data_IF_295615084601
#
_entry.id   IF_295615084601
#
_cell.length_a   1.000
_cell.length_b   1.000
_cell.length_c   1.000
_cell.angle_alpha   90.00
_cell.angle_beta   90.00
_cell.angle_gamma   90.00
#
_symmetry.space_group_name_H-M   'P 1'
#
loop_
_entity.id
_entity.type
_entity.pdbx_description
1 polymer ?
#
# COMPACT_ATOMS: atom_id res chain seq x y z
N UNK A 1 8.77 1.75 -13.84
CA UNK A 1 8.86 2.56 -12.60
C UNK A 1 10.40 2.03 -12.12
N UNK A 2 10.88 3.29 -12.22
CA UNK A 2 12.15 3.11 -11.72
C UNK A 2 12.64 3.07 -10.42
N UNK A 3 11.66 3.79 -9.67
CA UNK A 3 11.78 3.80 -8.33
C UNK A 3 12.67 2.40 -7.27
N UNK A 4 13.63 2.55 -6.59
CA UNK A 4 14.71 1.69 -6.18
C UNK A 4 13.35 1.36 -4.78
N UNK A 5 14.32 0.47 -4.14
CA UNK A 5 13.37 0.24 -2.45
C UNK A 5 13.91 0.95 -1.51
N UNK A 6 15.29 1.55 -1.73
CA UNK A 6 15.64 2.26 -0.93
C UNK A 6 15.01 3.98 -0.97
N UNK A 7 14.59 4.27 -2.08
CA UNK A 7 13.63 5.47 -2.41
C UNK A 7 12.34 5.21 -1.52
N UNK A 8 11.81 4.38 -1.77
CA UNK A 8 10.61 4.39 -1.05
C UNK A 8 10.38 4.26 0.14
N UNK A 9 11.33 3.55 0.97
CA UNK A 9 11.42 3.81 2.54
C UNK A 9 12.41 4.59 2.89
N UNK A 10 13.04 5.52 2.26
CA UNK A 10 13.46 6.65 2.85
C UNK A 10 12.39 7.56 3.19
N UNK A 11 12.70 8.40 4.19
CA UNK A 11 12.04 9.00 4.64
C UNK A 11 11.77 10.41 4.61
N UNK A 12 12.76 10.92 3.95
CA UNK A 12 13.19 11.87 2.75
C UNK A 12 12.14 12.18 1.91
N UNK A 13 11.93 10.94 1.05
CA UNK A 13 10.56 10.81 0.06
C UNK A 13 9.62 10.64 0.11
N UNK A 14 9.02 10.55 1.63
CA UNK A 14 7.57 9.97 2.00
C UNK A 14 6.57 10.90 1.64
N UNK A 15 6.72 12.58 0.92
CA UNK A 15 5.89 13.42 0.65
C UNK A 15 5.94 13.69 -0.78
N UNK A 16 7.23 13.16 -1.56
CA UNK A 16 7.59 13.30 -2.98
C UNK A 16 6.35 12.76 -3.85
N UNK A 17 5.48 12.04 -3.58
CA UNK A 17 5.40 10.86 -4.18
C UNK A 17 3.65 10.80 -3.99
N UNK A 18 3.31 11.56 -3.29
CA UNK A 18 1.49 12.00 -3.42
C UNK A 18 0.94 13.13 -2.73
N UNK A 19 0.09 13.38 -2.27
CA UNK A 19 -0.82 14.20 -1.53
C UNK A 19 -0.34 13.74 -0.14
N UNK A 20 0.02 14.83 0.74
CA UNK A 20 0.18 14.94 2.28
C UNK A 20 -1.59 14.87 2.97
N UNK A 21 -1.49 14.51 4.26
CA UNK A 21 -2.81 14.74 4.72
C UNK A 21 -2.88 16.78 4.72
N UNK A 22 -2.11 17.15 5.04
CA UNK A 22 -2.71 18.56 4.75
C UNK A 22 -2.79 19.11 3.55
N UNK A 23 -2.38 18.71 2.84
CA UNK A 23 -2.79 19.23 1.29
C UNK A 23 -3.88 18.19 1.06
N UNK A 24 -4.42 16.80 1.12
CA UNK A 24 -5.94 16.92 1.30
C UNK A 24 -6.74 17.78 1.75
N UNK A 25 -6.77 17.98 3.13
CA UNK A 25 -7.35 18.93 4.00
C UNK A 25 -7.84 20.04 3.46
N UNK A 26 -6.98 20.81 2.41
CA UNK A 26 -6.64 21.79 1.42
C UNK A 26 -7.46 21.67 0.65
N UNK A 27 -7.42 20.75 -0.21
CA UNK A 27 -7.92 20.09 -1.78
C UNK A 27 -9.98 19.98 -1.02
N UNK A 28 -9.66 19.23 -0.47
CA UNK A 28 -11.49 19.36 -0.11
C UNK A 28 -11.70 20.35 0.12
N UNK A 29 -11.19 21.33 1.13
CA UNK A 29 -12.08 22.64 1.79
C UNK A 29 -12.08 23.74 0.30
N UNK A 30 -11.18 23.54 -0.48
CA UNK A 30 -10.72 24.54 -1.84
C UNK A 30 -12.71 24.07 -2.83
N UNK A 31 -12.79 22.93 -2.83
CA UNK A 31 -14.29 22.39 -3.63
C UNK A 31 -15.19 22.45 -2.40
N UNK A 32 -15.15 22.77 -1.42
CA UNK A 32 -16.58 22.83 -0.18
C UNK A 32 -16.96 21.10 0.00
N UNK A 33 -15.89 20.32 -0.35
CA UNK A 33 -16.04 18.56 0.12
C UNK A 33 -15.43 18.01 1.57
N UNK A 34 -15.43 19.04 2.53
CA UNK A 34 -14.41 18.95 3.53
C UNK A 34 -15.18 17.83 4.38
N UNK A 35 -16.81 17.35 4.02
CA UNK A 35 -17.39 16.60 5.23
C UNK A 35 -17.08 15.22 3.97
N UNK A 36 -15.90 15.28 3.04
CA UNK A 36 -15.57 13.97 2.79
C UNK A 36 -14.12 13.24 3.03
N UNK A 37 -14.21 13.85 3.81
CA UNK A 37 -11.97 13.44 4.50
C UNK A 37 -12.56 12.08 4.94
N UNK A 38 -13.03 11.55 5.80
CA UNK A 38 -13.32 10.15 5.75
C UNK A 38 -12.97 9.08 5.33
N UNK A 39 -14.18 9.32 4.03
CA UNK A 39 -14.73 8.20 2.99
C UNK A 39 -13.03 8.61 2.07
N UNK A 40 -12.62 9.51 1.76
CA UNK A 40 -11.41 9.63 0.87
C UNK A 40 -10.34 9.20 1.72
N UNK A 41 -10.24 9.22 2.90
CA UNK A 41 -8.71 8.71 3.81
C UNK A 41 -9.51 6.90 4.21
N UNK A 42 -10.18 6.42 4.03
CA UNK A 42 -10.60 4.61 4.20
C UNK A 42 -10.22 4.37 2.73
N UNK A 43 -10.44 5.13 1.63
CA UNK A 43 -10.13 4.36 0.24
C UNK A 43 -8.93 4.74 0.00
N UNK A 44 -8.51 5.87 0.21
CA UNK A 44 -7.26 6.58 -0.58
C UNK A 44 -5.79 6.87 0.03
N UNK A 45 -5.94 6.70 1.63
CA UNK A 45 -4.41 6.70 2.23
C UNK A 45 -3.83 5.77 2.39
N UNK A 46 -2.71 5.47 1.93
CA UNK A 46 -1.50 5.23 1.25
C UNK A 46 -0.14 5.67 2.90
N UNK A 47 0.50 4.34 2.83
CA UNK A 47 1.24 4.81 3.64
C UNK A 47 2.89 4.30 2.79
N UNK A 48 3.86 5.26 2.70
CA UNK A 48 5.34 5.02 3.23
C UNK A 48 5.58 4.30 4.19
N UNK A 49 7.35 3.51 4.22
CA UNK A 49 7.86 3.06 4.79
C UNK A 49 8.61 4.31 5.89
N UNK A 50 7.65 5.50 5.87
CA UNK A 50 8.64 6.41 6.58
C UNK A 50 7.71 6.89 7.87
N UNK A 51 7.40 8.20 7.89
CA UNK A 51 6.75 8.32 9.31
C UNK A 51 4.79 9.68 8.70
N UNK A 52 5.10 9.51 7.16
CA UNK A 52 3.87 10.71 6.25
C UNK A 52 2.85 9.96 5.99
N UNK A 53 1.57 9.59 5.81
CA UNK A 53 0.84 8.83 5.06
C UNK A 53 0.77 10.19 3.51
N UNK A 54 0.38 9.32 3.34
CA UNK A 54 0.51 9.68 1.63
C UNK A 54 -0.44 9.28 0.88
N UNK A 55 -1.35 9.74 -0.09
CA UNK A 55 -2.52 9.31 -1.02
C UNK A 55 -1.96 9.72 -2.31
N UNK A 56 -2.09 8.69 -2.93
CA UNK A 56 -2.19 8.65 -4.56
C UNK A 56 -2.58 9.57 -5.48
N UNK A 57 -2.61 10.46 -6.15
CA UNK A 57 -2.45 11.55 -6.60
C UNK A 57 -4.26 11.61 -7.48
N UNK A 58 -3.83 10.33 -8.24
CA UNK A 58 -4.70 9.78 -9.25
C UNK A 58 -6.11 9.34 -8.75
N UNK A 59 -6.17 8.70 -7.93
CA UNK A 59 -7.76 8.67 -6.84
C UNK A 59 -7.83 9.79 -6.27
N UNK A 60 -7.28 10.20 -5.56
CA UNK A 60 -7.90 11.61 -4.98
C UNK A 60 -8.28 12.51 -6.25
N UNK A 61 -7.80 12.66 -7.46
CA UNK A 61 -8.35 13.50 -8.03
C UNK A 61 -9.13 13.03 -9.73
N UNK A 62 -9.42 11.65 -9.37
CA UNK A 62 -10.50 11.13 -9.73
C UNK A 62 -11.96 11.20 -8.79
N UNK A 63 -11.46 10.86 -7.82
CA UNK A 63 -12.86 11.02 -6.30
C UNK A 63 -13.10 12.26 -6.63
N UNK A 64 -12.49 13.16 -6.50
CA UNK A 64 -13.03 14.60 -6.69
C UNK A 64 -13.80 15.12 -7.68
N UNK A 65 -13.31 15.01 -8.76
CA UNK A 65 -13.72 15.31 -10.23
C UNK A 65 -15.17 14.12 -10.33
N UNK A 66 -15.09 13.00 -10.08
CA UNK A 66 -16.44 12.26 -9.89
C UNK A 66 -17.74 12.73 -8.98
N UNK A 67 -17.48 13.74 -8.20
CA UNK A 67 -18.58 14.28 -7.16
C UNK A 67 -18.31 13.21 -5.69
N UNK A 68 -17.25 12.95 -5.39
CA UNK A 68 -16.75 12.36 -4.70
C UNK A 68 -17.69 10.51 -4.17
N UNK A 69 -17.28 10.12 -5.64
CA UNK A 69 -17.98 8.71 -6.17
C UNK A 69 -16.60 7.73 -5.30
N UNK A 70 -16.72 6.88 -4.56
CA UNK A 70 -15.80 6.36 -3.99
C UNK A 70 -15.22 4.79 -5.36
N UNK A 71 -14.05 4.90 -5.88
CA UNK A 71 -13.78 3.53 -6.18
C UNK A 71 -12.09 3.24 -6.98
N UNK A 72 -12.21 2.00 -7.06
CA UNK A 72 -10.68 1.78 -7.34
C UNK A 72 -10.17 2.64 -8.77
N UNK A 73 -9.85 3.67 -8.47
CA UNK A 73 -9.47 4.99 -9.90
C UNK A 73 -8.22 4.17 -10.16
N UNK A 74 -7.45 4.16 -9.25
CA UNK A 74 -6.20 3.72 -9.60
C UNK A 74 -5.81 2.30 -9.83
N UNK A 75 -6.24 1.56 -9.20
CA UNK A 75 -6.39 0.05 -9.74
C UNK A 75 -6.85 -0.04 -11.13
N UNK A 76 -8.26 0.43 -11.28
CA UNK A 76 -9.04 0.45 -12.96
C UNK A 76 -7.66 0.73 -13.74
N UNK A 77 -6.86 1.47 -13.70
CA UNK A 77 -5.42 1.98 -14.63
C UNK A 77 -5.01 0.68 -15.22
N UNK A 78 -5.22 -0.74 -14.85
CA UNK A 78 -4.35 -2.00 -15.60
C UNK A 78 -2.90 -1.66 -14.52
N UNK A 79 -2.35 -0.87 -13.84
CA UNK A 79 -0.95 -1.07 -13.47
C UNK A 79 -0.89 -1.94 -12.38
N UNK A 80 -1.76 -2.70 -11.96
CA UNK A 80 -1.15 -3.87 -10.88
C UNK A 80 -0.54 -5.26 -11.45
N UNK A 81 0.26 -4.95 -12.59
CA UNK A 81 0.90 -6.57 -13.26
C UNK A 81 1.34 -6.72 -11.99
N UNK A 82 2.42 -5.70 -11.41
CA UNK A 82 3.89 -6.31 -10.54
C UNK A 82 2.80 -7.60 -9.31
N UNK A 83 1.73 -6.54 -8.95
CA UNK A 83 1.06 -7.60 -7.98
C UNK A 83 0.86 -8.68 -8.01
N UNK A 84 0.34 -8.89 -9.29
CA UNK A 84 -0.03 -9.59 -9.90
C UNK A 84 0.87 -10.80 -10.12
N UNK A 85 2.66 -10.85 -10.49
CA UNK A 85 3.64 -11.83 -10.82
C UNK A 85 3.64 -11.78 -8.85
N UNK A 86 3.78 -10.71 -8.10
CA UNK A 86 3.91 -10.97 -6.47
C UNK A 86 3.28 -11.91 -5.59
N UNK A 87 2.15 -12.09 -6.31
CA UNK A 87 1.23 -13.07 -5.78
C UNK A 87 1.06 -14.34 -6.83
N UNK A 88 1.84 -14.73 -7.66
CA UNK A 88 1.87 -16.05 -8.55
C UNK A 88 3.32 -16.41 -7.41
N UNK A 89 3.98 -15.78 -6.54
CA UNK A 89 4.87 -16.41 -5.80
C UNK A 89 4.60 -17.03 -4.22
N UNK A 90 3.42 -16.57 -4.26
CA UNK A 90 2.59 -16.96 -3.15
C UNK A 90 2.42 -18.20 -2.55
N UNK A 91 3.22 -18.98 -1.17
CA UNK A 91 2.54 -20.10 -0.77
C UNK A 91 1.13 -20.00 -0.27
N UNK A 92 0.61 -21.32 -0.10
CA UNK A 92 -0.69 -21.31 0.55
C UNK A 92 -0.68 -20.46 1.76
N UNK A 93 0.21 -20.97 2.76
CA UNK A 93 0.59 -20.43 4.30
C UNK A 93 0.71 -18.28 3.99
N UNK A 94 1.11 -17.86 2.74
CA UNK A 94 0.62 -16.60 2.62
C UNK A 94 -0.56 -16.53 2.02
N UNK A 95 -0.93 -16.81 1.22
CA UNK A 95 -2.46 -16.77 1.09
C UNK A 95 -3.38 -17.14 2.43
N UNK A 96 -3.30 -17.72 2.72
CA UNK A 96 -3.82 -18.03 4.47
C UNK A 96 -4.19 -16.56 4.90
N UNK A 97 -2.43 -15.99 5.50
CA UNK A 97 -1.95 -14.74 6.11
C UNK A 97 -3.36 -13.57 5.26
N UNK A 98 -2.61 -13.58 4.20
CA UNK A 98 -3.35 -11.85 3.08
C UNK A 98 -5.00 -12.42 3.23
N UNK A 99 -5.46 -13.73 3.51
CA UNK A 99 -7.08 -14.00 3.65
C UNK A 99 -7.36 -13.32 5.49
N UNK A 100 -6.27 -12.99 6.31
CA UNK A 100 -6.55 -12.23 7.28
C UNK A 100 -6.42 -10.83 7.53
N UNK A 101 -5.49 -10.15 6.47
CA UNK A 101 -5.40 -9.10 6.24
C UNK A 101 -6.54 -8.49 5.36
N UNK A 102 -7.28 -9.51 4.47
CA UNK A 102 -8.23 -8.78 4.20
C UNK A 102 -9.47 -8.56 5.01
N UNK A 103 -9.62 -9.14 6.53
CA UNK A 103 -10.56 -8.77 6.92
C UNK A 103 -10.42 -7.98 7.87
N UNK A 104 -9.40 -7.02 7.68
CA UNK A 104 -9.13 -5.91 8.42
C UNK A 104 -8.18 -6.15 9.44
N UNK A 105 -7.24 -7.45 9.50
CA UNK A 105 -6.25 -7.04 10.65
C UNK A 105 -4.97 -6.97 10.26
N UNK A 106 -4.17 -7.31 11.15
CA UNK A 106 -2.62 -7.31 11.53
C UNK A 106 -2.22 -8.35 10.97
N UNK A 107 -0.82 -8.69 10.16
CA UNK A 107 -0.14 -9.80 10.62
C UNK A 107 1.22 -9.30 10.93
N UNK A 108 2.21 -9.99 11.67
CA UNK A 108 3.78 -9.67 12.23
C UNK A 108 4.40 -10.56 10.64
N UNK A 109 5.20 -9.31 10.24
CA UNK A 109 6.17 -9.74 8.97
C UNK A 109 7.38 -9.55 9.13
N UNK A 110 8.46 -10.04 8.78
CA UNK A 110 10.08 -9.31 8.64
C UNK A 110 9.69 -8.77 6.81
N UNK A 111 10.34 -7.45 7.31
CA UNK A 111 10.30 -6.78 6.10
C UNK A 111 12.14 -6.02 6.04
N UNK A 112 12.57 -6.40 4.93
CA UNK A 112 13.69 -6.34 4.28
C UNK A 112 13.92 -5.10 3.23
N UNK A 113 14.74 -3.94 3.50
CA UNK A 113 14.66 -2.96 3.25
C UNK A 113 15.49 -2.85 1.89
N UNK A 114 16.51 -4.16 1.66
CA UNK A 114 17.38 -4.28 0.12
C UNK A 114 16.53 -5.18 -0.33
N UNK A 115 15.46 -5.42 -0.17
CA UNK A 115 14.45 -6.64 -1.13
C UNK A 115 14.43 -6.37 -2.49
N UNK A 116 14.82 -6.72 -3.44
CA UNK A 116 14.87 -6.79 -4.76
C UNK A 116 13.98 -8.17 -5.16
N UNK A 117 13.28 -8.13 -6.67
CA UNK A 117 12.09 -8.96 -7.05
C UNK A 117 12.66 -10.18 -7.22
N UNK A 118 14.31 -10.29 -7.46
CA UNK A 118 14.78 -12.12 -7.50
C UNK A 118 14.58 -12.64 -6.03
N UNK A 119 14.67 -11.60 -4.87
CA UNK A 119 14.60 -12.16 -3.32
C UNK A 119 13.58 -13.77 -3.33
N UNK A 120 12.37 -13.50 -4.06
CA UNK A 120 11.30 -14.18 -3.96
C UNK A 120 11.85 -15.40 -4.76
N UNK A 121 12.61 -15.97 -4.69
CA UNK A 121 13.54 -16.80 -5.44
C UNK A 121 13.96 -17.65 -4.29
N UNK A 122 14.83 -16.89 -3.46
CA UNK A 122 15.31 -17.14 -2.25
C UNK A 122 14.48 -17.82 -1.02
N UNK A 123 13.78 -17.22 -0.97
CA UNK A 123 12.93 -16.75 0.26
C UNK A 123 11.32 -16.32 -0.34
N UNK A 124 10.45 -17.43 0.01
CA UNK A 124 8.86 -16.63 -0.70
C UNK A 124 8.34 -15.81 0.31
N UNK A 125 8.71 -15.45 1.48
CA UNK A 125 8.55 -14.42 2.37
C UNK A 125 8.78 -13.37 2.17
N UNK A 126 9.90 -12.90 1.77
CA UNK A 126 9.69 -11.81 1.16
C UNK A 126 8.84 -10.77 0.16
N UNK A 127 7.76 -11.48 0.18
CA UNK A 127 6.59 -10.96 -0.58
C UNK A 127 6.15 -10.12 0.08
N UNK A 128 6.02 -10.06 1.45
CA UNK A 128 5.58 -8.68 2.25
C UNK A 128 6.29 -7.75 1.79
N UNK A 129 7.77 -7.98 2.23
CA UNK A 129 8.28 -6.92 1.99
C UNK A 129 8.26 -5.81 0.55
N UNK A 130 8.14 -7.01 -0.66
CA UNK A 130 7.97 -6.23 -2.15
C UNK A 130 6.41 -5.61 -1.57
N UNK A 131 5.11 -6.47 -1.18
CA UNK A 131 4.10 -5.66 -1.15
C UNK A 131 4.02 -4.58 -0.30
N UNK A 132 4.84 -4.29 0.46
CA UNK A 132 5.17 -2.70 1.52
C UNK A 132 5.58 -2.04 0.59
N UNK A 133 6.82 -2.41 -0.21
CA UNK A 133 7.78 -1.61 -1.11
C UNK A 133 6.83 -1.32 -2.11
N UNK A 134 6.22 -1.68 -3.02
CA UNK A 134 5.03 -1.77 -3.84
C UNK A 134 3.50 -0.48 -3.31
N UNK A 135 3.31 -0.17 -2.41
CA UNK A 135 2.11 0.08 -1.73
C UNK A 135 0.83 -0.62 -1.46
N UNK A 136 0.74 -1.95 -1.67
CA UNK A 136 0.04 -2.53 -1.14
C UNK A 136 0.09 -3.54 0.30
N UNK A 137 1.00 -2.86 0.86
CA UNK A 137 0.86 -3.01 2.16
C UNK A 137 1.27 -2.01 3.58
N UNK A 138 1.39 -1.84 4.35
CA UNK A 138 1.70 -0.74 5.06
C UNK A 138 1.65 -1.35 6.57
N UNK A 139 2.83 -0.33 7.08
CA UNK A 139 3.19 -0.90 8.29
C UNK A 139 2.47 0.18 10.10
N UNK A 140 1.99 -0.71 10.53
CA UNK A 140 1.93 0.47 11.77
C UNK A 140 2.86 0.27 13.03
N UNK A 141 3.64 -0.87 13.20
CA UNK A 141 4.75 -0.66 14.02
C UNK A 141 5.81 -1.76 13.27
N UNK A 142 7.10 -0.86 13.68
CA UNK A 142 8.24 -1.47 13.53
C UNK A 142 9.28 -1.89 14.09
N UNK A 143 10.09 -2.79 14.45
CA UNK A 143 10.86 -3.13 15.36
C UNK A 143 12.34 -3.74 14.37
N UNK A 144 13.14 -2.64 14.62
CA UNK A 144 14.93 -3.08 13.81
C UNK A 144 15.44 -4.21 14.84
N UNK A 145 15.90 -5.17 13.53
CA UNK A 145 16.04 -6.55 13.92
C UNK A 145 17.85 -6.51 14.46
N UNK A 146 18.40 -7.07 14.45
CA UNK A 146 20.12 -6.91 14.69
C UNK A 146 20.38 -6.97 13.47
N UNK A 147 19.75 -8.01 12.76
CA UNK A 147 20.12 -8.28 11.21
C UNK A 147 19.97 -7.13 10.54
N UNK A 148 19.68 -6.08 10.69
CA UNK A 148 18.98 -4.73 9.85
C UNK A 148 17.86 -4.93 9.24
N UNK A 149 17.04 -6.27 9.31
CA UNK A 149 15.52 -5.91 8.97
C UNK A 149 14.97 -5.61 10.17
N UNK A 150 13.38 -5.45 9.84
CA UNK A 150 12.18 -4.43 10.44
C UNK A 150 11.40 -6.05 11.08
N UNK A 151 10.86 -6.35 11.96
CA UNK A 151 9.65 -7.10 11.89
C UNK A 151 8.50 -5.83 12.15
N UNK A 152 7.63 -6.09 11.46
CA UNK A 152 6.67 -5.35 11.28
C UNK A 152 5.53 -5.76 11.79
N UNK A 153 4.62 -5.01 12.09
CA UNK A 153 2.85 -5.32 12.12
C UNK A 153 2.31 -5.01 10.67
N UNK A 154 2.04 -5.31 9.52
CA UNK A 154 1.73 -5.13 8.27
C UNK A 154 0.19 -5.04 8.61
N UNK A 155 -0.78 -4.02 7.42
CA UNK A 155 -2.14 -4.28 7.54
C UNK A 155 -2.12 -3.78 6.09
N UNK A 156 -3.32 -4.25 5.48
CA UNK A 156 -3.78 -3.60 3.91
C UNK A 156 -3.77 -1.95 4.26
N UNK A 157 -3.73 -1.21 2.93
CA UNK A 157 -3.64 0.44 3.61
C UNK A 157 -4.62 0.99 3.60
N UNK A 158 -5.57 0.82 2.22
CA UNK A 158 -7.44 1.38 2.35
C UNK A 158 -7.98 0.15 1.52
N UNK A 159 -8.97 0.72 1.13
CA UNK A 159 -10.46 0.30 0.44
C UNK A 159 -10.23 -0.31 -0.95
N UNK A 160 -9.02 0.80 -1.76
CA UNK A 160 -8.72 0.47 -2.94
C UNK A 160 -7.93 -0.89 -3.20
N UNK A 161 -6.93 -0.15 -2.37
CA UNK A 161 -5.66 -1.72 -2.29
C UNK A 161 -6.32 -2.64 -2.01
N UNK A 162 -7.30 -3.59 -1.37
CA UNK A 162 -8.13 -4.18 -0.36
C UNK A 162 -8.86 -5.04 -1.90
N UNK A 163 -9.01 -3.99 -2.96
CA UNK A 163 -10.25 -4.82 -3.93
C UNK A 163 -9.50 -5.00 -4.46
N UNK A 164 -7.68 -4.90 -4.78
CA UNK A 164 -6.54 -5.91 -5.86
C UNK A 164 -6.42 -6.97 -5.10
N UNK A 165 -6.49 -7.09 -3.54
CA UNK A 165 -6.06 -8.17 -2.95
C UNK A 165 -7.84 -9.42 -3.28
N UNK A 166 -8.71 -8.78 -2.92
CA UNK A 166 -10.15 -9.77 -3.26
C UNK A 166 -10.07 -10.09 -4.83
N UNK A 167 -9.91 -9.46 -5.51
CA UNK A 167 -9.45 -10.18 -7.22
C UNK A 167 -9.12 -10.97 -7.59
N UNK A 168 -7.72 -10.26 -6.65
CA UNK A 168 -6.57 -11.61 -7.50
C UNK A 168 -6.87 -12.55 -6.15
N UNK A 169 -7.07 -13.19 -5.40
CA UNK A 169 -7.14 -14.12 -3.91
C UNK A 169 -8.43 -15.04 -4.43
N UNK A 170 -9.23 -14.04 -5.54
CA UNK A 170 -11.14 -14.79 -5.94
C UNK A 170 -10.71 -15.22 -7.56
N UNK A 171 -9.30 -15.43 -8.16
CA UNK A 171 -9.08 -15.56 -9.54
C UNK A 171 -8.41 -17.28 -9.21
N UNK A 172 -8.01 -17.21 -8.22
CA UNK A 172 -6.95 -18.22 -7.96
C UNK A 172 -7.99 -19.28 -7.05
#
# INVERSE_FOLDING_TARGET
NNLSVNTVMDEEYDSFFGFTEKEIEKLLAYYGMSEKENELRDWYDGYLFGNEEIYNPWSVINYISKGCIPQAYWVNTGKNEIFEEIMNAATDDIVEKLHILLQGESVIARIDQNVVYRSLAEDPANIYSLLLVAGYLKTQKKDLQADGSYLCEVTIPNKEIASVYKSEILSH
#
